data_IF_441638718498
#
_entry.id   IF_441638718498
#
_cell.length_a   1.000
_cell.length_b   1.000
_cell.length_c   1.000
_cell.angle_alpha   90.00
_cell.angle_beta   90.00
_cell.angle_gamma   90.00
#
_symmetry.space_group_name_H-M   'P 1'
#
loop_
_entity.id
_entity.type
_entity.pdbx_description
1 polymer ?
#
# COMPACT_ATOMS: atom_id res chain seq x y z
N UNK A 1 -2.72 -12.49 -4.61
CA UNK A 1 -3.66 -12.50 -3.21
C UNK A 1 -4.43 -13.41 -3.10
N UNK A 2 -3.95 -14.95 -2.71
CA UNK A 2 -5.01 -15.73 -2.45
C UNK A 2 -6.19 -14.90 -1.87
N UNK A 3 -7.20 -15.68 -2.22
CA UNK A 3 -8.22 -15.00 -1.88
C UNK A 3 -8.68 -15.66 -0.61
N UNK A 4 -8.73 -14.93 0.44
CA UNK A 4 -9.62 -15.00 1.74
C UNK A 4 -10.67 -16.25 1.57
N UNK A 5 -10.99 -17.75 1.72
CA UNK A 5 -11.84 -18.10 1.85
C UNK A 5 -12.98 -17.90 2.34
N UNK A 6 -14.36 -17.34 2.01
CA UNK A 6 -15.66 -16.96 2.39
C UNK A 6 -16.35 -17.76 3.25
N UNK A 7 -16.18 -18.84 3.04
CA UNK A 7 -16.39 -20.21 3.83
C UNK A 7 -16.12 -20.69 5.00
N UNK A 8 -14.71 -20.15 5.04
CA UNK A 8 -14.04 -20.05 6.49
C UNK A 8 -14.39 -18.82 7.84
N UNK A 9 -15.23 -18.88 8.49
CA UNK A 9 -15.65 -18.12 9.43
C UNK A 9 -14.47 -16.92 9.66
N UNK A 10 -12.81 -17.53 10.12
CA UNK A 10 -12.33 -16.69 10.51
C UNK A 10 -11.58 -16.41 9.39
N UNK A 11 -10.95 -16.52 7.79
CA UNK A 11 -10.55 -16.09 6.91
C UNK A 11 -11.89 -14.78 6.35
N UNK A 12 -12.95 -14.65 6.87
CA UNK A 12 -13.91 -14.15 6.29
C UNK A 12 -13.83 -13.13 7.23
N UNK A 13 -13.89 -13.12 8.43
CA UNK A 13 -13.67 -11.93 9.70
C UNK A 13 -12.69 -11.77 8.93
N UNK A 14 -11.19 -11.74 8.61
CA UNK A 14 -10.21 -11.56 8.53
C UNK A 14 -10.34 -10.31 6.98
N UNK A 15 -10.85 -10.90 6.08
CA UNK A 15 -11.10 -10.06 4.62
C UNK A 15 -12.21 -8.85 5.38
N UNK A 16 -13.05 -8.99 6.14
CA UNK A 16 -13.96 -7.82 6.74
C UNK A 16 -13.10 -6.78 7.16
N UNK A 17 -11.71 -7.08 8.17
CA UNK A 17 -11.49 -5.95 8.65
C UNK A 17 -10.53 -5.33 7.81
N UNK A 18 -9.22 -6.15 7.02
CA UNK A 18 -8.95 -5.92 6.13
C UNK A 18 -9.57 -4.95 4.46
N UNK A 19 -10.63 -5.09 4.46
CA UNK A 19 -11.47 -4.37 3.90
C UNK A 19 -11.60 -3.09 4.14
N UNK A 20 -12.20 -2.93 5.26
CA UNK A 20 -12.85 -1.93 6.03
C UNK A 20 -11.71 -1.16 6.38
N UNK A 21 -10.69 -1.53 7.07
CA UNK A 21 -9.14 -0.52 7.45
C UNK A 21 -8.29 -0.42 6.50
N UNK A 22 -8.38 -0.86 5.04
CA UNK A 22 -7.39 -0.93 3.91
C UNK A 22 -6.91 0.79 3.81
N UNK A 23 -7.39 1.79 4.38
CA UNK A 23 -6.87 2.94 4.56
C UNK A 23 -5.84 3.11 5.40
N UNK A 24 -6.09 2.23 6.58
CA UNK A 24 -4.75 2.30 6.98
C UNK A 24 -3.28 1.70 6.45
N UNK A 25 -3.62 0.67 5.72
CA UNK A 25 -2.46 0.43 5.04
C UNK A 25 -2.08 1.12 4.04
N UNK A 26 -2.60 1.83 3.57
CA UNK A 26 -2.21 2.62 2.56
C UNK A 26 -1.55 4.15 3.31
N UNK A 27 -2.24 4.55 3.68
CA UNK A 27 -2.04 5.23 4.62
C UNK A 27 0.09 5.06 4.78
N UNK A 28 1.17 5.95 4.50
CA UNK A 28 2.94 6.21 4.86
C UNK A 28 2.38 5.81 6.44
N UNK A 29 3.58 4.42 6.61
CA UNK A 29 3.84 3.80 8.08
C UNK A 29 3.99 5.29 9.12
N UNK A 30 5.36 6.24 8.88
CA UNK A 30 5.49 6.82 9.55
C UNK A 30 4.77 7.85 10.11
N UNK A 31 3.44 8.35 9.02
CA UNK A 31 2.46 8.95 9.90
C UNK A 31 1.25 8.26 10.22
N UNK A 32 1.14 7.28 10.80
CA UNK A 32 0.07 6.25 11.67
C UNK A 32 0.58 6.62 12.84
N UNK A 33 -0.48 7.25 13.69
CA UNK A 33 -0.75 7.62 15.01
C UNK A 33 -0.31 6.24 15.86
N UNK A 34 0.74 6.39 16.80
CA UNK A 34 1.08 5.05 17.39
C UNK A 34 0.85 5.97 18.75
N UNK A 35 0.35 7.03 19.47
CA UNK A 35 0.45 7.57 21.24
C UNK A 35 -1.11 8.14 21.34
N UNK A 36 -2.14 7.16 20.28
CA UNK A 36 -3.62 7.71 20.54
C UNK A 36 -3.85 6.39 20.22
N UNK A 37 -4.65 5.89 21.18
CA UNK A 37 -5.64 4.33 21.49
C UNK A 37 -7.03 5.07 21.16
N UNK A 38 -7.50 4.44 19.71
CA UNK A 38 -9.13 4.77 19.81
C UNK A 38 -9.88 2.90 19.78
N UNK A 39 -11.46 3.05 19.82
CA UNK A 39 -12.22 1.73 19.90
C UNK A 39 -12.20 1.51 18.41
N UNK A 40 -11.60 -0.13 17.85
CA UNK A 40 -12.51 -0.09 16.74
C UNK A 40 -13.28 -1.29 16.81
N UNK A 41 -14.52 -1.27 16.06
CA UNK A 41 -15.55 -2.08 16.38
C UNK A 41 -15.20 -3.19 15.17
N UNK A 42 -14.37 -3.06 14.36
CA UNK A 42 -13.70 -4.19 13.56
C UNK A 42 -12.98 -5.27 14.48
N UNK A 43 -12.33 -4.79 15.69
CA UNK A 43 -11.53 -5.48 16.90
C UNK A 43 -12.67 -5.78 18.01
N UNK A 44 -13.89 -6.19 17.78
CA UNK A 44 -15.05 -5.88 18.75
C UNK A 44 -14.44 -4.72 20.35
N UNK A 45 -14.39 -3.26 19.45
CA UNK A 45 -14.23 -2.15 20.36
C UNK A 45 -13.09 -2.16 20.92
N UNK A 46 -12.13 -2.68 20.71
CA UNK A 46 -10.72 -3.25 21.31
C UNK A 46 -10.16 -1.20 21.63
N UNK A 47 -9.61 -1.17 22.57
CA UNK A 47 -8.65 0.16 22.13
C UNK A 47 -7.06 0.33 21.63
N UNK A 48 -7.30 0.55 20.53
CA UNK A 48 -5.79 0.53 19.67
C UNK A 48 -5.36 1.60 18.98
N UNK A 49 -3.93 1.73 19.01
CA UNK A 49 -3.74 2.83 17.59
C UNK A 49 -3.15 2.10 16.60
N UNK A 50 -3.20 3.13 15.70
CA UNK A 50 -3.33 3.31 14.13
C UNK A 50 -2.34 2.20 13.87
N UNK A 51 -1.10 2.03 14.49
CA UNK A 51 0.02 0.93 14.14
C UNK A 51 -0.37 -0.42 14.91
N UNK A 52 -0.92 -0.83 15.85
CA UNK A 52 -1.54 -1.77 16.23
C UNK A 52 -2.57 -2.37 15.30
N UNK A 53 -3.31 -1.71 15.27
CA UNK A 53 -4.52 -2.16 14.30
C UNK A 53 -3.55 -2.55 12.66
N UNK A 54 -2.80 -1.57 12.00
CA UNK A 54 -2.08 -2.07 10.72
C UNK A 54 -1.28 -3.37 11.36
N UNK A 55 -0.33 -3.60 12.40
CA UNK A 55 0.14 -4.83 12.99
C UNK A 55 -0.94 -5.99 12.99
N UNK A 56 -1.94 -5.54 13.21
CA UNK A 56 -2.56 -6.96 13.11
C UNK A 56 -3.54 -7.42 11.85
N UNK A 57 -3.86 -6.46 11.16
CA UNK A 57 -4.04 -6.75 9.72
C UNK A 57 -2.97 -7.25 8.89
N UNK A 58 -1.82 -6.98 9.54
CA UNK A 58 -0.56 -7.99 8.16
C UNK A 58 -0.85 -9.40 9.23
N UNK A 59 -0.85 -9.43 10.32
CA UNK A 59 -0.47 -10.74 11.13
C UNK A 59 -1.43 -11.76 10.14
N UNK A 60 -2.85 -11.52 9.61
CA UNK A 60 -3.60 -12.31 8.69
C UNK A 60 -3.07 -13.22 7.76
N UNK A 61 -1.82 -12.62 6.98
CA UNK A 61 -1.31 -12.64 5.77
C UNK A 61 0.19 -12.47 5.49
N UNK A 62 0.82 -13.60 5.27
CA UNK A 62 1.92 -12.73 4.93
C UNK A 62 2.62 -12.67 3.35
N UNK A 63 1.39 -12.70 2.62
CA UNK A 63 1.00 -11.89 1.45
C UNK A 63 0.97 -10.72 1.65
N UNK A 64 -0.25 -10.60 2.53
CA UNK A 64 -0.54 -9.01 2.59
C UNK A 64 0.83 -8.51 3.17
N UNK A 65 1.44 -9.35 4.22
CA UNK A 65 2.85 -8.39 4.68
C UNK A 65 3.66 -7.73 3.87
N UNK A 66 4.23 -9.31 2.97
CA UNK A 66 4.86 -8.58 1.87
C UNK A 66 4.66 -7.56 0.84
N UNK A 67 3.55 -7.88 0.42
CA UNK A 67 2.95 -6.60 -0.16
C UNK A 67 2.85 -5.11 0.50
N UNK A 68 2.28 -5.03 1.25
CA UNK A 68 2.38 -4.01 2.50
C UNK A 68 3.91 -3.34 2.24
N UNK A 69 4.83 -4.15 2.72
CA UNK A 69 6.46 -3.27 2.95
C UNK A 69 7.35 -3.00 1.54
N UNK A 70 6.49 -3.89 0.68
CA UNK A 70 6.98 -3.51 -0.80
C UNK A 70 6.64 -1.77 -1.25
N UNK A 71 4.91 -2.03 -0.77
CA UNK A 71 4.59 -0.38 -1.32
C UNK A 71 4.68 0.59 -0.35
N UNK A 72 5.33 0.19 0.90
CA UNK A 72 5.62 1.44 1.92
C UNK A 72 6.99 2.01 1.48
N UNK A 73 7.90 0.93 1.01
CA UNK A 73 8.86 1.43 0.19
C UNK A 73 9.26 2.26 -1.01
N UNK A 74 7.93 1.60 -1.45
CA UNK A 74 7.87 2.84 -2.99
C UNK A 74 7.39 3.84 -2.51
N UNK A 75 6.30 4.09 -1.63
CA UNK A 75 5.67 4.98 -1.16
C UNK A 75 6.77 6.17 -0.38
N UNK A 76 7.90 5.56 0.08
CA UNK A 76 8.68 6.35 0.77
C UNK A 76 9.81 7.00 -0.43
N UNK A 77 10.15 6.29 -0.83
CA UNK A 77 11.09 6.62 -2.20
C UNK A 77 10.48 7.92 -2.81
N UNK A 78 8.80 7.25 -3.07
CA UNK A 78 8.24 8.36 -3.47
C UNK A 78 7.97 9.83 -3.24
N UNK A 79 7.49 9.60 -1.73
CA UNK A 79 7.56 11.32 -0.88
C UNK A 79 8.87 11.59 -0.51
N UNK A 80 10.21 11.13 -0.43
CA UNK A 80 11.49 11.44 -0.55
C UNK A 80 11.66 11.69 -1.66
N UNK A 81 11.45 12.16 -2.90
CA UNK A 81 12.05 12.64 -4.01
C UNK A 81 13.20 11.82 -4.59
N UNK A 82 13.49 10.43 -4.23
CA UNK A 82 14.07 9.79 -4.78
C UNK A 82 14.11 8.80 -6.05
N UNK A 83 13.55 9.32 -7.14
CA UNK A 83 13.44 9.15 -8.44
C UNK A 83 14.20 7.34 -8.90
N UNK A 84 15.64 7.85 -8.77
CA UNK A 84 16.41 6.53 -8.75
C UNK A 84 16.27 5.18 -7.68
N UNK A 85 16.03 5.15 -6.59
CA UNK A 85 15.78 4.36 -5.40
C UNK A 85 14.27 3.92 -5.81
N UNK A 86 13.14 4.93 -6.27
CA UNK A 86 12.15 4.36 -6.62
C UNK A 86 11.60 3.72 -8.20
N UNK A 87 12.83 3.89 -8.97
CA UNK A 87 12.53 3.01 -10.64
C UNK A 87 13.83 2.04 -10.24
N UNK A 88 14.82 1.73 -9.18
CA UNK A 88 15.21 0.90 -8.77
C UNK A 88 14.03 -0.24 -7.98
N UNK A 89 13.31 -0.13 -6.93
CA UNK A 89 12.67 -0.96 -6.61
C UNK A 89 11.52 -1.58 -7.89
N UNK A 90 11.04 -0.80 -8.63
CA UNK A 90 10.04 -1.39 -9.99
C UNK A 90 10.92 -2.04 -10.67
N UNK A 91 11.67 -1.78 -11.29
CA UNK A 91 12.72 -2.68 -12.16
C UNK A 91 13.10 -4.29 -11.03
N UNK A 92 13.55 -3.97 -9.84
CA UNK A 92 14.46 -4.76 -9.22
C UNK A 92 12.86 -6.25 -8.64
N UNK A 93 11.89 -5.06 -8.39
CA UNK A 93 10.45 -5.91 -8.17
C UNK A 93 10.49 -7.75 -7.36
N UNK A 94 10.85 -7.61 -6.47
CA UNK A 94 11.46 -9.22 -5.98
C UNK A 94 10.12 -10.28 -6.47
N UNK A 95 10.36 -11.77 -6.61
CA UNK A 95 9.16 -12.62 -6.93
C UNK A 95 8.45 -13.15 -5.68
N UNK A 96 8.72 -12.44 -4.77
CA UNK A 96 7.82 -13.03 -3.23
C UNK A 96 6.84 -11.46 -2.98
N UNK A 97 6.80 -10.48 -3.79
CA UNK A 97 6.04 -9.85 -3.95
C UNK A 97 4.98 -10.42 -5.03
N UNK A 98 3.69 -10.45 -4.39
CA UNK A 98 2.27 -10.47 -5.05
C UNK A 98 2.30 -10.42 -6.92
N UNK A 99 1.89 -11.42 -7.54
CA UNK A 99 1.85 -11.24 -9.06
C UNK A 99 0.51 -10.58 -9.30
N UNK A 100 0.13 -9.70 -8.35
CA UNK A 100 -1.26 -8.26 -8.97
C UNK A 100 -0.27 -7.28 -8.88
N UNK A 101 0.68 -7.21 -7.84
CA UNK A 101 1.71 -5.88 -7.89
C UNK A 101 2.38 -6.49 -9.43
N UNK A 102 2.86 -6.72 -9.98
CA UNK A 102 3.30 -7.17 -11.21
C UNK A 102 3.21 -6.50 -12.12
N UNK A 103 1.98 -6.53 -11.98
CA UNK A 103 1.43 -5.54 -13.07
C UNK A 103 1.14 -4.58 -13.53
N UNK A 104 1.74 -3.61 -12.84
CA UNK A 104 2.31 -1.77 -12.49
C UNK A 104 3.18 -1.70 -12.60
N UNK A 105 4.27 -2.72 -12.60
CA UNK A 105 5.87 -2.56 -13.43
C UNK A 105 5.78 -2.30 -15.11
N UNK A 106 5.23 -2.68 -15.35
CA UNK A 106 5.22 -1.74 -16.96
C UNK A 106 4.60 -0.62 -17.02
N UNK A 107 3.05 -0.65 -16.48
CA UNK A 107 3.04 0.70 -16.52
C UNK A 107 3.80 1.70 -15.63
N UNK A 108 4.65 1.84 -14.67
CA UNK A 108 5.97 2.51 -13.90
C UNK A 108 7.04 3.10 -14.91
N UNK A 109 7.60 1.91 -15.51
CA UNK A 109 8.81 1.90 -17.04
C UNK A 109 8.30 2.44 -17.91
N UNK A 110 6.67 2.18 -18.56
CA UNK A 110 6.58 2.95 -19.54
C UNK A 110 6.32 4.77 -19.21
N UNK A 111 6.00 4.89 -18.05
CA UNK A 111 6.16 6.72 -17.79
C UNK A 111 7.08 6.71 -16.88
N UNK A 112 8.55 6.20 -17.48
CA UNK A 112 9.50 6.53 -16.26
C UNK A 112 10.40 8.30 -16.24
N UNK A 113 10.13 8.41 -17.57
CA UNK A 113 10.76 9.67 -17.85
C UNK A 113 9.65 10.93 -17.27
N UNK A 114 8.51 10.70 -17.16
CA UNK A 114 7.36 11.33 -16.63
C UNK A 114 7.29 11.85 -15.10
N UNK A 115 7.68 10.43 -14.22
CA UNK A 115 7.75 10.10 -12.96
C UNK A 115 8.92 10.43 -12.71
N UNK A 116 9.85 10.56 -13.02
CA UNK A 116 11.45 11.42 -12.57
C UNK A 116 11.20 12.68 -12.57
N UNK A 117 10.50 12.93 -14.33
CA UNK A 117 10.80 14.73 -14.09
C UNK A 117 9.57 15.05 -13.12
N UNK A 118 8.42 14.66 -12.49
CA UNK A 118 7.63 14.59 -11.86
C UNK A 118 8.07 14.89 -9.74
N UNK A 119 9.00 14.22 -9.72
CA UNK A 119 9.50 14.13 -8.76
C UNK A 119 10.71 15.04 -8.99
N UNK A 120 11.87 15.30 -9.46
CA UNK A 120 12.87 16.08 -9.51
C UNK A 120 12.23 17.41 -9.86
N UNK A 121 10.79 17.95 -10.10
CA UNK A 121 10.62 19.10 -10.45
C UNK A 121 10.07 19.76 -9.11
N UNK A 122 10.33 20.78 -8.67
CA UNK A 122 8.83 21.52 -7.14
C UNK A 122 8.04 21.38 -8.09
N UNK A 123 7.00 21.45 -8.15
CA UNK A 123 5.55 21.58 -8.40
C UNK A 123 5.45 21.94 -10.02
N UNK A 124 4.71 21.24 -10.50
CA UNK A 124 3.68 21.71 -11.59
C UNK A 124 2.59 20.84 -11.52
N UNK A 125 1.13 21.51 -11.06
CA UNK A 125 -0.21 20.93 -9.97
C UNK A 125 -0.19 19.25 -10.96
N UNK A 126 -0.31 19.86 -12.34
CA UNK A 126 -0.59 18.61 -13.25
C UNK A 126 0.06 17.36 -13.32
N UNK A 127 1.45 17.81 -13.19
CA UNK A 127 2.58 16.49 -13.00
C UNK A 127 1.92 15.67 -11.77
N UNK A 128 1.47 16.02 -10.67
CA UNK A 128 1.55 16.18 -9.35
C UNK A 128 0.06 15.07 -9.57
N UNK A 129 -0.67 15.49 -9.90
CA UNK A 129 -1.84 15.14 -10.17
C UNK A 129 -1.80 13.48 -11.17
N UNK A 130 -1.07 13.53 -11.96
CA UNK A 130 -0.78 12.48 -13.16
C UNK A 130 -0.33 11.46 -12.07
N UNK A 131 0.53 12.04 -11.43
CA UNK A 131 1.42 10.83 -10.22
C UNK A 131 0.41 10.35 -9.49
N UNK A 132 -0.12 11.20 -8.42
CA UNK A 132 -1.39 11.02 -7.36
C UNK A 132 -2.17 9.84 -8.47
N UNK A 133 -2.86 9.72 -9.77
CA UNK A 133 -3.63 9.00 -10.13
C UNK A 133 -2.85 7.67 -10.61
N UNK A 134 -1.36 7.82 -10.73
CA UNK A 134 -0.93 5.80 -10.76
C UNK A 134 -0.51 5.54 -9.30
N UNK A 135 -0.53 6.35 -8.02
CA UNK A 135 -0.10 6.10 -7.13
C UNK A 135 -1.93 5.27 -6.99
N UNK A 136 -2.93 5.86 -6.84
CA UNK A 136 -4.34 5.61 -6.73
C UNK A 136 -4.16 4.55 -7.62
N UNK A 137 -3.84 4.15 -8.54
CA UNK A 137 -4.12 2.73 -9.42
C UNK A 137 -3.36 1.65 -8.91
N UNK A 138 -1.78 2.03 -7.72
CA UNK A 138 -1.18 1.08 -7.60
C UNK A 138 -2.13 0.88 -5.82
N UNK A 139 -2.43 1.79 -5.21
CA UNK A 139 -3.82 1.44 -4.26
C UNK A 139 -4.32 0.30 -4.18
N UNK A 140 -5.19 0.28 -5.44
CA UNK A 140 -6.21 -0.29 -6.15
C UNK A 140 -6.44 -1.87 -6.55
N UNK A 141 -5.17 -1.76 -6.77
CA UNK A 141 -4.66 -2.96 -7.37
C UNK A 141 -3.87 -3.99 -6.04
N UNK A 142 -3.09 -3.42 -5.15
CA UNK A 142 -2.58 -3.77 -4.21
C UNK A 142 -3.46 -4.67 -3.21
N UNK A 143 -4.72 -3.60 -3.10
CA UNK A 143 -5.91 -4.05 -2.16
C UNK A 143 -6.91 -4.28 -2.45
N UNK A 144 -7.31 -4.90 -3.54
CA UNK A 144 -8.16 -4.42 -4.25
C UNK A 144 -9.79 -3.91 -4.02
N UNK A 145 -9.45 -2.52 -3.87
CA UNK A 145 -10.37 -1.55 -3.28
C UNK A 145 -11.06 -0.95 -4.87
N UNK A 146 -11.54 -2.19 -5.43
CA UNK A 146 -12.60 -1.87 -6.35
C UNK A 146 -13.98 -1.34 -5.91
#
# INVERSE_FOLDING_TARGET
>A
MKSFDRNDPIQAKHYRQVKALSRLLIKRQDTLVYDKWTKWRNFGWAYLTESEVVERLLSTSDELRIAYAYYQEILQAFYDKEADIFFQLVKTMPKSVPRELHHIKKAFINYESGIRLALELPYSNGKIENLHTHIKALKRIAYGLG
#
